data_IF_223602408587
#
_entry.id   IF_223602408587
#
_cell.length_a   1.000
_cell.length_b   1.000
_cell.length_c   1.000
_cell.angle_alpha   90.00
_cell.angle_beta   90.00
_cell.angle_gamma   90.00
#
_symmetry.space_group_name_H-M   'P 1'
#
loop_
_entity.id
_entity.type
_entity.pdbx_description
1 polymer ?
#
# COMPACT_ATOMS: atom_id res chain seq x y z
N UNK A 1 13.69 3.64 -37.33
CA UNK A 1 12.83 5.07 -37.34
C UNK A 1 13.05 5.82 -35.95
N UNK A 2 13.72 6.78 -36.25
CA UNK A 2 13.89 7.94 -35.20
C UNK A 2 12.81 8.88 -35.28
N UNK A 3 12.09 8.72 -33.85
CA UNK A 3 10.92 8.90 -33.93
C UNK A 3 10.84 10.50 -33.19
N UNK A 4 10.78 11.07 -33.81
CA UNK A 4 10.74 12.85 -33.19
C UNK A 4 9.94 13.16 -32.08
N UNK A 5 10.23 13.57 -30.83
CA UNK A 5 9.69 13.68 -30.15
C UNK A 5 8.99 14.60 -29.80
N UNK A 6 7.73 15.11 -28.90
CA UNK A 6 7.16 15.95 -29.27
C UNK A 6 6.62 16.48 -27.82
N UNK A 7 6.55 17.62 -27.15
CA UNK A 7 6.76 18.44 -26.03
C UNK A 7 4.78 18.66 -26.27
N UNK A 8 4.45 18.09 -25.07
CA UNK A 8 3.07 18.23 -24.99
C UNK A 8 2.52 19.30 -23.63
N UNK A 9 2.15 20.61 -23.70
CA UNK A 9 0.82 20.95 -22.50
C UNK A 9 -0.32 20.46 -21.47
N UNK A 10 0.05 20.52 -20.45
CA UNK A 10 -1.33 19.99 -19.66
C UNK A 10 -1.75 21.70 -19.42
N UNK A 11 -2.68 21.99 -19.39
CA UNK A 11 -4.10 22.72 -18.61
C UNK A 11 -4.62 22.71 -17.50
N UNK A 12 -3.77 24.00 -16.51
CA UNK A 12 -4.58 23.83 -15.13
C UNK A 12 -6.05 24.11 -14.79
N UNK A 13 -6.29 24.79 -16.05
CA UNK A 13 -7.12 26.15 -15.81
C UNK A 13 -8.78 25.50 -16.71
N UNK A 14 -8.43 24.65 -17.83
CA UNK A 14 -9.28 23.00 -18.02
C UNK A 14 -10.07 22.15 -16.46
N UNK A 15 -11.18 22.63 -16.71
CA UNK A 15 -11.44 21.65 -15.63
C UNK A 15 -11.66 20.04 -15.36
N UNK A 16 -11.45 19.43 -16.76
CA UNK A 16 -11.36 18.03 -17.31
C UNK A 16 -9.72 17.65 -16.79
N UNK A 17 -9.32 18.07 -16.96
CA UNK A 17 -7.29 17.95 -16.76
C UNK A 17 -7.43 18.22 -14.97
N UNK A 18 -7.57 18.86 -14.71
CA UNK A 18 -7.91 19.97 -12.95
C UNK A 18 -8.76 18.68 -12.51
N UNK A 19 -9.46 18.31 -12.87
CA UNK A 19 -10.14 17.34 -12.22
C UNK A 19 -9.51 15.86 -11.96
N UNK A 20 -9.20 15.57 -13.18
CA UNK A 20 -8.20 14.42 -13.54
C UNK A 20 -7.32 13.98 -12.42
N UNK A 21 -6.55 15.66 -12.66
CA UNK A 21 -5.61 15.72 -11.91
C UNK A 21 -5.60 14.97 -10.50
N UNK A 22 -6.82 16.08 -9.71
CA UNK A 22 -6.83 16.01 -8.73
C UNK A 22 -7.24 14.75 -7.88
N UNK A 23 -7.92 13.83 -8.71
CA UNK A 23 -8.28 12.66 -8.66
C UNK A 23 -6.95 11.60 -8.62
N UNK A 24 -5.85 11.71 -9.63
CA UNK A 24 -5.08 11.50 -9.73
C UNK A 24 -4.23 11.42 -8.00
N UNK A 25 -3.95 12.55 -7.46
CA UNK A 25 -3.68 13.05 -6.40
C UNK A 25 -4.49 12.42 -5.26
N UNK A 26 -5.51 12.21 -5.26
CA UNK A 26 -6.26 11.37 -3.94
C UNK A 26 -5.94 10.13 -4.39
N UNK A 27 -5.64 9.13 -5.28
CA UNK A 27 -5.23 8.14 -5.80
C UNK A 27 -3.93 8.53 -5.12
N UNK A 28 -2.99 8.79 -5.31
CA UNK A 28 -1.63 9.13 -4.79
C UNK A 28 -1.44 9.64 -3.19
N UNK A 29 -2.91 9.86 -2.99
CA UNK A 29 -3.20 10.41 -1.30
C UNK A 29 -3.75 9.12 -0.54
N UNK A 30 -4.24 8.48 -1.45
CA UNK A 30 -4.63 6.78 -0.91
C UNK A 30 -3.83 6.06 -0.32
N UNK A 31 -3.05 6.29 -0.44
CA UNK A 31 -1.65 5.78 0.81
C UNK A 31 -1.37 6.35 1.73
N UNK A 32 -2.57 6.18 2.18
CA UNK A 32 -2.04 6.57 3.47
C UNK A 32 -2.56 4.88 4.27
N UNK A 33 -1.60 4.45 5.06
CA UNK A 33 -1.48 3.06 5.31
C UNK A 33 -2.35 3.04 6.40
N UNK A 34 -2.73 4.00 7.24
CA UNK A 34 -3.73 4.23 8.12
C UNK A 34 -5.16 3.77 7.50
N UNK A 35 -5.54 4.55 6.54
CA UNK A 35 -6.66 4.52 5.62
C UNK A 35 -6.93 3.02 4.92
N UNK A 36 -6.01 2.45 4.94
CA UNK A 36 -5.60 1.05 3.96
C UNK A 36 -6.04 0.03 5.16
N UNK A 37 -5.41 -0.04 6.34
CA UNK A 37 -5.46 -0.72 7.25
C UNK A 37 -6.57 -0.84 7.94
N UNK A 38 -7.24 0.59 8.23
CA UNK A 38 -8.62 0.76 8.76
C UNK A 38 -9.90 0.21 7.59
N UNK A 39 -9.69 0.14 6.13
CA UNK A 39 -10.64 -0.31 5.45
C UNK A 39 -10.60 -1.90 5.04
N UNK A 40 -9.20 -2.56 5.02
CA UNK A 40 -8.84 -3.99 5.51
C UNK A 40 -9.56 -4.61 6.48
N UNK A 41 -9.88 -3.68 7.79
CA UNK A 41 -10.66 -4.40 8.90
C UNK A 41 -11.85 -4.41 8.59
N UNK A 42 -12.07 -3.14 8.26
CA UNK A 42 -13.73 -3.32 7.81
C UNK A 42 -14.51 -4.36 7.03
N UNK A 43 -13.95 -4.76 6.10
CA UNK A 43 -13.84 -5.84 4.73
C UNK A 43 -13.59 -7.21 5.45
N UNK A 44 -12.67 -7.65 6.50
CA UNK A 44 -12.20 -8.50 6.73
C UNK A 44 -13.45 -9.29 7.07
N UNK A 45 -13.90 -8.07 8.26
CA UNK A 45 -14.84 -8.15 9.53
C UNK A 45 -16.10 -8.77 8.72
N UNK A 46 -16.78 -7.43 7.93
CA UNK A 46 -17.78 -7.91 6.93
C UNK A 46 -17.65 -9.37 6.58
N UNK A 47 -16.97 -9.67 5.96
CA UNK A 47 -16.68 -11.32 5.37
C UNK A 47 -16.81 -12.33 6.17
N UNK A 48 -15.99 -11.86 7.57
CA UNK A 48 -16.09 -13.30 8.40
C UNK A 48 -17.22 -13.07 8.54
N UNK A 49 -18.40 -12.21 9.02
CA UNK A 49 -19.72 -12.31 9.62
C UNK A 49 -20.80 -12.82 8.56
N UNK A 50 -20.06 -12.56 7.19
CA UNK A 50 -21.11 -13.37 6.00
C UNK A 50 -20.41 -14.80 5.74
N UNK A 51 -19.76 -15.31 6.85
CA UNK A 51 -18.95 -16.86 6.80
C UNK A 51 -17.95 -16.89 6.04
N UNK A 52 -17.45 -16.01 5.38
CA UNK A 52 -16.14 -16.69 5.32
C UNK A 52 -14.90 -16.61 6.25
N UNK A 53 -14.58 -17.95 5.90
CA UNK A 53 -14.05 -18.11 7.90
C UNK A 53 -12.09 -18.61 6.97
N UNK A 54 -11.26 -19.07 8.35
CA UNK A 54 -9.99 -19.22 8.31
C UNK A 54 -9.42 -19.32 7.26
N UNK A 55 -8.87 -20.38 6.86
CA UNK A 55 -8.48 -20.17 5.53
C UNK A 55 -8.44 -19.49 3.78
N UNK A 56 -10.02 -19.49 3.97
CA UNK A 56 -10.91 -19.09 2.86
C UNK A 56 -10.48 -17.40 2.78
N UNK A 57 -10.69 -17.39 3.99
CA UNK A 57 -10.83 -15.55 4.69
C UNK A 57 -9.78 -14.76 4.40
N UNK A 58 -8.57 -15.79 4.39
CA UNK A 58 -7.15 -15.37 4.65
C UNK A 58 -6.43 -15.24 2.89
N UNK A 59 -7.13 -16.25 2.13
CA UNK A 59 -6.97 -16.57 0.30
C UNK A 59 -7.94 -15.77 -0.52
N UNK A 60 -8.79 -15.33 0.37
CA UNK A 60 -9.80 -14.10 -0.47
C UNK A 60 -9.03 -13.22 -1.38
N UNK A 61 -9.97 -12.95 -2.02
CA UNK A 61 -8.98 -11.98 -3.81
C UNK A 61 -9.24 -10.64 -2.57
N UNK A 62 -9.89 -10.36 -2.35
CA UNK A 62 -10.21 -9.16 -1.11
C UNK A 62 -9.03 -8.68 -0.39
N UNK A 63 -8.69 -9.45 0.41
CA UNK A 63 -7.68 -9.53 1.60
C UNK A 63 -6.37 -9.72 0.75
N UNK A 64 -5.93 -10.60 -0.34
CA UNK A 64 -4.95 -10.42 -0.96
C UNK A 64 -4.91 -9.43 -1.93
N UNK A 65 -5.64 -8.46 -2.28
CA UNK A 65 -5.37 -7.40 -2.93
C UNK A 65 -5.18 -6.19 -2.26
N UNK A 66 -5.48 -6.15 -0.82
CA UNK A 66 -5.22 -5.10 0.45
C UNK A 66 -3.55 -5.87 1.07
N UNK A 67 -3.29 -7.05 1.40
CA UNK A 67 -1.50 -7.27 1.68
C UNK A 67 -1.16 -6.65 0.55
N UNK A 68 -1.17 -7.15 -0.90
CA UNK A 68 -0.46 -6.48 -2.04
C UNK A 68 -0.13 -5.31 -2.37
N UNK A 69 -1.09 -4.43 -1.46
CA UNK A 69 -1.07 -2.75 -1.57
C UNK A 69 0.08 -2.34 -0.29
N UNK A 70 -0.45 -3.31 1.19
CA UNK A 70 0.43 -2.99 1.82
C UNK A 70 1.65 -3.41 1.76
N UNK A 71 1.72 -4.09 1.23
CA UNK A 71 3.34 -5.26 0.76
C UNK A 71 4.06 -3.74 -0.34
N UNK A 72 3.43 -3.12 -1.53
CA UNK A 72 4.12 -2.48 -2.39
C UNK A 72 4.12 -1.09 -1.39
N UNK A 73 3.23 -0.98 -0.56
CA UNK A 73 3.84 0.36 0.33
C UNK A 73 4.91 0.16 1.34
N UNK A 74 5.29 -0.74 1.99
CA UNK A 74 6.53 -1.18 2.93
C UNK A 74 7.79 -1.80 2.41
N UNK A 75 7.58 -1.85 0.40
CA UNK A 75 8.71 -2.67 -0.05
C UNK A 75 9.06 -3.51 0.43
N UNK A 76 8.22 -4.76 0.93
CA UNK A 76 8.39 -5.48 2.00
C UNK A 76 9.42 -7.22 0.64
N UNK A 77 10.54 -7.29 1.65
CA UNK A 77 11.12 -8.33 0.70
C UNK A 77 11.17 -9.56 1.47
N UNK A 78 11.55 -10.60 1.37
CA UNK A 78 12.20 -11.98 2.05
C UNK A 78 12.72 -11.59 3.23
N UNK A 79 14.00 -11.05 2.75
CA UNK A 79 15.17 -10.82 3.51
C UNK A 79 14.91 -9.43 4.63
N UNK A 80 13.85 -8.06 4.14
CA UNK A 80 13.72 -7.27 5.40
C UNK A 80 12.60 -8.27 6.06
N UNK A 81 11.79 -9.12 5.85
CA UNK A 81 11.23 -9.45 6.48
C UNK A 81 11.69 -10.43 7.74
N UNK A 82 12.54 -10.96 7.65
CA UNK A 82 13.38 -11.71 8.43
C UNK A 82 14.16 -10.97 9.34
N UNK A 83 14.66 -10.11 8.94
CA UNK A 83 15.19 -8.87 9.44
C UNK A 83 14.14 -7.77 10.32
N UNK A 84 13.36 -7.97 9.89
CA UNK A 84 12.33 -7.30 11.06
C UNK A 84 11.66 -8.06 12.25
N UNK A 85 11.88 -9.13 11.81
CA UNK A 85 11.20 -9.84 12.97
C UNK A 85 12.49 -10.63 13.98
N UNK A 86 13.56 -10.27 13.66
CA UNK A 86 14.71 -10.27 14.06
C UNK A 86 14.62 -9.16 15.38
N UNK A 87 14.79 -8.00 14.55
CA UNK A 87 14.57 -6.56 15.51
C UNK A 87 13.34 -6.73 16.20
N UNK A 88 12.41 -7.01 15.82
CA UNK A 88 11.14 -6.84 17.01
C UNK A 88 11.46 -7.87 18.30
N UNK A 89 12.14 -9.28 18.13
CA UNK A 89 12.71 -9.81 19.18
C UNK A 89 13.86 -8.83 20.10
N UNK A 90 14.67 -8.35 19.69
CA UNK A 90 15.57 -7.14 19.79
C UNK A 90 15.13 -6.18 20.68
N UNK A 91 14.02 -5.44 20.46
CA UNK A 91 13.18 -4.45 20.71
C UNK A 91 12.56 -5.21 21.83
N UNK A 92 11.77 -6.17 21.89
CA UNK A 92 11.31 -7.09 22.94
C UNK A 92 12.22 -7.05 24.60
N UNK A 93 13.25 -7.21 23.82
CA UNK A 93 14.71 -7.46 25.31
C UNK A 93 14.80 -6.07 25.89
N UNK A 94 14.32 -5.01 24.87
CA UNK A 94 15.21 -4.03 25.70
C UNK A 94 16.17 -3.28 24.74
N UNK A 95 16.72 -3.80 23.78
CA UNK A 95 17.90 -3.27 22.94
C UNK A 95 17.34 -2.16 21.79
N UNK A 96 18.38 -1.71 21.45
CA UNK A 96 18.18 -0.56 20.13
C UNK A 96 18.53 -1.08 18.92
N UNK A 97 17.65 -0.90 17.91
CA UNK A 97 17.63 -1.20 16.33
C UNK A 97 17.96 -0.02 15.56
N UNK A 98 18.73 -0.67 14.98
CA UNK A 98 19.26 0.49 13.40
C UNK A 98 18.19 -0.61 12.23
N UNK A 99 17.55 0.15 11.50
CA UNK A 99 16.73 -0.05 10.44
C UNK A 99 16.73 1.29 9.52
N UNK A 100 16.84 0.37 7.77
CA UNK A 100 16.74 1.13 6.58
C UNK A 100 15.47 1.80 6.16
N UNK A 101 15.78 3.28 6.40
CA UNK A 101 14.16 4.18 5.64
C UNK A 101 14.54 4.26 4.20
N UNK A 102 13.39 3.45 3.60
CA UNK A 102 13.09 3.25 2.52
C UNK A 102 12.33 4.48 1.95
N UNK A 103 12.75 5.41 1.23
CA UNK A 103 11.67 6.63 0.73
C UNK A 103 10.90 6.15 0.03
N UNK A 104 9.24 6.49 -0.72
CA UNK A 104 8.58 6.51 -1.10
C UNK A 104 9.28 6.68 -2.42
#
# INVERSE_FOLDING_TARGET
>A
MTGTTKTAVANGADEVQRKAASDSDAVQSGVNIVAIVGSFHRHMLALQQNGVRGDELFNHPVALSFTSKLNSLCRMTHDRELDALSAVRRIEQGESVEYDVIPL
#
